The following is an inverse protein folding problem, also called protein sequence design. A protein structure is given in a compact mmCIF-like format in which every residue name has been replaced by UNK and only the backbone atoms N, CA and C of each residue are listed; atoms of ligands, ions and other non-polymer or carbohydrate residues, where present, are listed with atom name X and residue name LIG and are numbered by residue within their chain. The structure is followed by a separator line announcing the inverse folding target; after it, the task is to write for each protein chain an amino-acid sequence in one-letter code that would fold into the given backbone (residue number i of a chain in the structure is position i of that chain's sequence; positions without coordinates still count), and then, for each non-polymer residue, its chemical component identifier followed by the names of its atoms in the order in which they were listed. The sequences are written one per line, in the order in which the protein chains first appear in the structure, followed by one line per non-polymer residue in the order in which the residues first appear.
data_IF_728242895646
#
_entry.id   IF_728242895646
#
_cell.length_a   1.000
_cell.length_b   1.000
_cell.length_c   1.000
_cell.angle_alpha   90.00
_cell.angle_beta   90.00
_cell.angle_gamma   90.00
#
_symmetry.space_group_name_H-M   'P 1'
#
loop_
_entity.id
_entity.type
_entity.pdbx_description
1 polymer ?
#
# COMPACT_ATOMS: atom_id res chain seq x y z
N UNK A 1 17.18 16.33 64.90
CA UNK A 1 16.44 16.50 63.11
C UNK A 1 15.26 15.90 63.47
N UNK A 2 14.29 16.59 63.41
CA UNK A 2 12.85 16.52 63.86
C UNK A 2 12.10 17.03 62.45
N UNK A 3 10.83 16.01 62.15
CA UNK A 3 10.81 15.83 60.61
C UNK A 3 9.03 16.84 60.99
N UNK A 4 9.11 18.08 60.27
CA UNK A 4 7.40 19.14 60.01
C UNK A 4 7.48 19.03 59.07
N UNK A 5 6.05 18.30 59.05
CA UNK A 5 4.75 18.25 57.90
C UNK A 5 3.77 19.45 58.28
N UNK A 6 3.42 20.26 57.44
CA UNK A 6 2.43 21.10 57.59
C UNK A 6 1.54 20.52 56.70
N UNK A 7 -0.20 20.29 57.39
CA UNK A 7 -0.96 20.22 56.68
C UNK A 7 -1.56 21.21 56.41
N UNK A 8 -1.99 21.26 54.84
CA UNK A 8 -3.39 21.93 54.52
C UNK A 8 -3.30 21.66 53.41
N UNK A 9 -4.26 20.97 53.16
CA UNK A 9 -5.52 20.57 52.24
C UNK A 9 -5.71 21.58 51.40
N UNK A 10 -5.52 21.73 49.78
CA UNK A 10 -6.43 21.87 48.79
C UNK A 10 -6.44 21.52 47.35
N UNK A 11 -7.69 20.41 48.00
CA UNK A 11 -8.47 19.51 47.11
C UNK A 11 -9.24 20.71 46.29
N UNK A 12 -9.18 21.29 45.33
CA UNK A 12 -9.99 22.23 44.47
C UNK A 12 -9.97 21.45 42.97
N UNK A 13 -11.18 20.33 42.51
CA UNK A 13 -11.04 20.67 41.19
C UNK A 13 -13.12 20.61 41.32
N UNK A 14 -13.56 21.38 41.13
CA UNK A 14 -14.89 21.47 41.12
C UNK A 14 -15.70 20.67 39.81
N UNK A 15 -16.70 19.49 40.03
CA UNK A 15 -17.94 18.98 39.25
C UNK A 15 -18.46 19.68 38.02
N UNK A 16 -18.37 19.47 36.99
CA UNK A 16 -19.56 18.72 36.34
C UNK A 16 -19.76 18.71 35.08
N UNK A 17 -19.87 17.72 34.32
CA UNK A 17 -20.99 17.69 33.32
C UNK A 17 -20.94 16.37 32.12
N UNK A 18 -21.49 15.25 32.68
CA UNK A 18 -21.40 14.42 31.29
C UNK A 18 -21.68 14.32 30.34
N UNK A 19 -20.83 14.38 29.08
CA UNK A 19 -21.17 14.31 27.68
C UNK A 19 -19.38 13.81 27.05
N UNK A 20 -19.59 13.00 25.84
CA UNK A 20 -18.43 12.78 25.23
C UNK A 20 -17.77 11.92 25.13
N UNK A 21 -17.91 10.78 25.26
CA UNK A 21 -17.08 9.89 23.88
C UNK A 21 -15.56 9.35 24.13
N UNK A 22 -15.38 8.11 24.45
CA UNK A 22 -14.93 7.24 23.88
C UNK A 22 -13.83 8.23 22.81
N UNK A 23 -13.03 8.66 22.65
CA UNK A 23 -11.60 8.76 21.81
C UNK A 23 -10.69 7.73 22.42
N UNK A 24 -11.36 6.53 22.05
CA UNK A 24 -10.72 5.49 21.43
C UNK A 24 -10.14 5.67 20.15
N UNK A 25 -8.78 6.13 19.30
CA UNK A 25 -8.47 6.57 18.59
C UNK A 25 -7.98 5.08 18.14
N UNK A 26 -8.71 4.56 17.11
CA UNK A 26 -8.93 3.70 16.42
C UNK A 26 -7.71 3.88 15.88
N UNK A 27 -6.27 2.84 16.09
CA UNK A 27 -5.09 2.73 15.50
C UNK A 27 -5.93 2.10 14.13
N UNK A 28 -5.15 3.29 13.05
CA UNK A 28 -5.48 2.75 11.49
C UNK A 28 -4.20 1.45 11.53
N UNK A 29 -4.95 0.87 12.31
CA UNK A 29 -4.22 -1.14 11.88
C UNK A 29 -3.99 -1.20 10.17
N UNK A 30 -2.71 -0.17 10.20
CA UNK A 30 -1.82 -0.91 8.45
C UNK A 30 -1.52 -2.16 8.52
N UNK A 31 -2.20 -3.36 8.40
CA UNK A 31 -1.94 -4.89 8.34
C UNK A 31 -0.58 -5.04 8.18
N UNK A 32 0.39 -4.45 8.60
CA UNK A 32 2.04 -5.07 7.99
C UNK A 32 2.32 -5.54 9.50
N UNK A 33 2.33 -7.18 9.52
CA UNK A 33 2.78 -7.91 10.52
C UNK A 33 4.08 -7.93 10.63
N UNK A 34 5.06 -8.03 11.53
CA UNK A 34 6.32 -8.28 11.54
C UNK A 34 6.28 -9.62 12.79
N UNK A 35 6.78 -10.85 11.84
CA UNK A 35 7.08 -11.89 12.27
C UNK A 35 8.64 -12.14 12.31
N UNK A 36 9.12 -13.35 13.82
CA UNK A 36 10.36 -13.84 13.57
C UNK A 36 10.04 -15.25 13.39
N UNK A 37 11.06 -15.73 12.06
CA UNK A 37 11.09 -17.07 11.91
C UNK A 37 12.48 -17.41 11.74
N UNK A 38 12.84 -19.23 12.62
CA UNK A 38 13.82 -19.24 13.15
C UNK A 38 14.34 -20.52 12.64
N UNK A 39 15.97 -21.04 12.35
CA UNK A 39 15.79 -22.38 12.33
C UNK A 39 16.23 -23.07 13.36
N UNK A 40 16.21 -24.29 13.67
CA UNK A 40 16.19 -25.01 15.00
C UNK A 40 17.22 -26.07 14.62
N UNK A 41 18.26 -26.19 15.38
CA UNK A 41 19.64 -27.21 15.12
C UNK A 41 19.38 -27.62 13.78
N UNK A 42 20.28 -26.16 13.11
CA UNK A 42 20.34 -26.33 11.36
C UNK A 42 19.35 -26.67 10.50
N UNK A 43 18.36 -26.92 10.68
CA UNK A 43 17.26 -27.75 10.17
C UNK A 43 16.25 -26.66 9.75
N UNK A 44 15.82 -26.70 8.65
CA UNK A 44 14.86 -25.87 7.61
C UNK A 44 13.27 -26.04 9.02
N UNK A 45 13.06 -24.46 9.06
CA UNK A 45 11.85 -24.58 9.93
C UNK A 45 10.84 -23.39 9.19
N UNK A 46 9.55 -23.70 9.21
CA UNK A 46 8.82 -23.09 8.25
C UNK A 46 7.53 -22.40 9.46
N UNK A 47 7.49 -20.85 8.89
CA UNK A 47 6.37 -20.58 9.81
C UNK A 47 5.26 -20.21 8.87
N UNK A 48 4.14 -20.27 9.37
CA UNK A 48 2.89 -20.61 8.82
C UNK A 48 2.00 -18.68 8.87
N UNK A 49 1.78 -18.21 7.53
CA UNK A 49 1.71 -16.92 8.09
C UNK A 49 0.91 -16.32 6.47
N UNK A 50 -0.23 -15.41 6.61
CA UNK A 50 -0.60 -15.26 5.07
C UNK A 50 0.09 -14.29 4.36
N UNK A 51 1.23 -15.05 3.59
CA UNK A 51 2.03 -14.05 2.70
C UNK A 51 1.33 -13.52 1.06
N UNK A 52 0.01 -13.15 1.20
CA UNK A 52 -0.28 -12.81 0.27
C UNK A 52 -0.55 -11.63 -0.65
N UNK A 53 -0.03 -10.99 0.56
CA UNK A 53 0.97 -9.50 -0.24
C UNK A 53 2.12 -9.32 0.16
N UNK A 54 2.85 -7.94 0.13
CA UNK A 54 4.14 -8.51 0.00
C UNK A 54 5.44 -8.84 1.38
N UNK A 55 6.16 -9.40 1.20
CA UNK A 55 6.89 -10.16 2.33
C UNK A 55 8.37 -9.21 2.36
N UNK A 56 8.79 -8.93 3.11
CA UNK A 56 10.38 -8.03 3.25
C UNK A 56 11.20 -8.16 4.36
N UNK A 57 12.22 -8.54 3.93
CA UNK A 57 13.28 -9.10 5.07
C UNK A 57 14.09 -7.90 6.07
N UNK A 58 13.60 -7.88 6.91
CA UNK A 58 14.01 -6.92 7.89
C UNK A 58 14.82 -6.48 8.83
N UNK A 59 15.43 -7.81 9.48
CA UNK A 59 16.53 -7.79 10.09
C UNK A 59 17.05 -9.13 10.43
N UNK A 60 18.38 -9.32 10.75
CA UNK A 60 19.34 -10.76 10.83
C UNK A 60 19.03 -10.87 11.95
N UNK A 61 18.89 -11.65 13.00
CA UNK A 61 18.70 -11.96 14.43
C UNK A 61 20.02 -13.20 15.02
N UNK A 62 20.43 -14.21 13.98
CA UNK A 62 21.38 -15.23 13.69
C UNK A 62 22.46 -14.53 13.40
N UNK A 63 24.01 -15.02 14.14
CA UNK A 63 25.26 -14.67 13.34
C UNK A 63 25.67 -15.82 12.18
N UNK A 64 24.54 -16.79 11.82
CA UNK A 64 24.44 -17.25 10.75
C UNK A 64 24.00 -16.22 9.65
N UNK A 65 24.46 -16.64 8.43
CA UNK A 65 24.04 -15.77 7.28
C UNK A 65 22.55 -16.32 6.92
N UNK A 66 21.28 -15.17 6.94
CA UNK A 66 20.12 -15.32 6.48
C UNK A 66 20.26 -15.62 4.69
N UNK A 67 21.05 -14.87 4.05
CA UNK A 67 21.51 -14.97 2.47
C UNK A 67 21.34 -16.23 2.11
N UNK A 68 20.01 -16.38 1.12
CA UNK A 68 20.04 -17.59 0.31
C UNK A 68 19.84 -19.28 1.60
N UNK A 69 19.21 -18.75 2.71
CA UNK A 69 19.29 -19.73 3.59
C UNK A 69 17.41 -19.01 4.00
N UNK A 70 16.92 -18.50 3.40
CA UNK A 70 15.19 -18.23 3.75
C UNK A 70 14.50 -17.59 2.34
N UNK A 71 13.52 -17.81 2.32
CA UNK A 71 12.65 -17.27 1.57
C UNK A 71 11.30 -18.02 1.96
N UNK A 72 10.06 -17.54 0.84
CA UNK A 72 8.60 -17.64 0.98
C UNK A 72 7.89 -17.83 -0.31
N UNK A 73 6.44 -18.34 0.48
CA UNK A 73 5.58 -18.85 -0.93
C UNK A 73 4.17 -18.66 0.27
N UNK A 74 2.99 -18.47 -0.77
CA UNK A 74 1.70 -18.03 -0.74
C UNK A 74 0.84 -17.96 0.91
N UNK A 75 1.48 -18.93 1.74
CA UNK A 75 1.41 -19.11 3.33
C UNK A 75 2.05 -19.30 3.93
N UNK A 76 3.63 -19.41 3.51
CA UNK A 76 4.89 -19.70 4.57
C UNK A 76 5.53 -18.72 4.13
N UNK A 77 6.29 -18.65 5.19
CA UNK A 77 7.92 -18.29 5.53
C UNK A 77 9.02 -20.12 5.73
N UNK A 78 10.25 -19.92 4.81
CA UNK A 78 10.87 -21.05 5.41
C UNK A 78 12.59 -20.19 5.56
N UNK A 79 12.91 -20.76 6.74
CA UNK A 79 14.58 -20.84 6.87
C UNK A 79 15.27 -21.43 7.22
N UNK A 80 16.11 -21.87 7.13
CA UNK A 80 17.63 -22.73 7.21
C UNK A 80 18.55 -22.32 7.61
N UNK A 81 19.77 -23.53 7.95
CA UNK A 81 21.23 -23.55 8.32
C UNK A 81 21.46 -22.89 9.37
N UNK A 82 20.36 -22.90 10.68
CA UNK A 82 20.39 -21.60 11.45
C UNK A 82 20.12 -20.35 11.71
N UNK A 83 19.91 -19.86 10.36
CA UNK A 83 19.62 -18.49 10.08
C UNK A 83 17.88 -18.32 11.05
N UNK A 84 18.01 -16.99 11.37
CA UNK A 84 16.90 -16.19 12.61
C UNK A 84 17.37 -15.18 11.64
N UNK A 85 15.59 -14.38 11.54
CA UNK A 85 15.38 -13.26 10.97
C UNK A 85 14.00 -12.67 11.45
N UNK A 86 13.84 -11.53 11.34
CA UNK A 86 12.43 -10.69 10.88
C UNK A 86 12.03 -10.99 9.76
N UNK A 87 11.20 -10.95 9.57
CA UNK A 87 10.03 -10.66 8.04
C UNK A 87 8.83 -9.76 8.52
N UNK A 88 8.69 -8.55 7.83
CA UNK A 88 7.51 -7.95 7.78
C UNK A 88 6.89 -8.43 6.75
N UNK A 89 5.35 -8.63 6.96
CA UNK A 89 4.42 -9.29 5.66
C UNK A 89 2.94 -8.03 6.11
N UNK A 90 3.16 -7.56 4.81
CA UNK A 90 2.16 -6.42 4.66
C UNK A 90 0.62 -6.94 3.99
N UNK A 91 -0.21 -7.04 3.69
CA UNK A 91 -1.67 -6.77 3.00
C UNK A 91 -1.34 -7.17 1.74
N UNK A 92 -2.12 -7.51 0.67
CA UNK A 92 -2.08 -7.50 -0.99
C UNK A 92 -2.92 -5.69 -0.75
N UNK A 93 -1.67 -4.70 -1.68
CA UNK A 93 -2.72 -3.50 -2.15
C UNK A 93 -3.45 -3.85 -3.27
N UNK A 94 -4.75 -4.29 -3.49
CA UNK A 94 -5.58 -4.22 -4.43
C UNK A 94 -6.03 -2.43 -4.65
N UNK A 95 -5.17 -2.25 -5.74
CA UNK A 95 -5.41 -0.83 -6.16
C UNK A 95 -6.57 -1.28 -7.28
N UNK A 96 -7.83 -0.43 -6.49
CA UNK A 96 -9.07 -0.11 -6.82
C UNK A 96 -9.05 0.38 -8.07
N UNK A 97 -8.56 1.23 -8.37
CA UNK A 97 -8.50 1.93 -9.60
C UNK A 97 -7.75 1.30 -11.03
N UNK A 98 -7.45 -0.10 -11.42
CA UNK A 98 -7.38 -0.18 -12.74
C UNK A 98 -8.76 -0.47 -13.67
N UNK A 99 -9.65 -0.20 -13.05
CA UNK A 99 -10.92 -0.10 -13.43
C UNK A 99 -11.52 1.38 -14.20
N UNK A 100 -11.01 2.41 -14.35
CA UNK A 100 -10.35 3.50 -14.63
C UNK A 100 -10.04 3.80 -16.03
N UNK A 101 -8.90 2.91 -16.24
CA UNK A 101 -7.96 2.86 -17.13
C UNK A 101 -8.22 2.53 -18.30
N UNK A 102 -8.84 1.19 -18.44
CA UNK A 102 -9.11 0.13 -19.49
C UNK A 102 -10.56 0.43 -20.30
N UNK A 103 -10.99 1.83 -19.80
CA UNK A 103 -12.32 2.24 -20.69
C UNK A 103 -11.87 3.35 -21.76
N UNK A 104 -10.39 3.97 -22.04
CA UNK A 104 -10.07 4.95 -22.15
C UNK A 104 -10.16 3.89 -24.36
N UNK A 105 -10.61 2.79 -24.43
CA UNK A 105 -10.99 2.05 -25.56
C UNK A 105 -12.07 2.22 -26.36
N UNK A 106 -13.24 2.33 -25.93
CA UNK A 106 -14.44 3.10 -26.52
C UNK A 106 -14.67 4.37 -26.92
N UNK A 107 -14.10 5.41 -26.96
CA UNK A 107 -14.24 6.77 -27.34
C UNK A 107 -13.50 7.27 -28.14
N UNK A 108 -12.93 5.82 -28.98
CA UNK A 108 -11.80 6.44 -30.31
C UNK A 108 -12.77 6.29 -31.49
N UNK A 109 -14.00 7.04 -31.40
CA UNK A 109 -14.97 6.91 -32.35
C UNK A 109 -15.46 8.39 -32.72
N UNK A 110 -14.58 9.12 -32.76
CA UNK A 110 -14.88 10.54 -32.78
C UNK A 110 -14.18 11.81 -33.74
N UNK A 111 -13.97 10.69 -35.18
CA UNK A 111 -13.39 11.15 -36.04
C UNK A 111 -13.34 10.59 -37.60
N UNK A 112 -15.55 10.18 -37.79
CA UNK A 112 -15.82 10.09 -39.25
C UNK A 112 -16.67 10.85 -39.82
N UNK A 113 -16.71 12.08 -38.88
CA UNK A 113 -17.70 13.38 -39.38
C UNK A 113 -17.04 14.17 -39.19
N UNK A 114 -16.04 14.16 -40.30
CA UNK A 114 -15.39 15.51 -41.41
C UNK A 114 -15.64 15.40 -42.64
N UNK A 115 -16.79 14.98 -43.21
CA UNK A 115 -17.31 15.55 -44.55
C UNK A 115 -18.26 16.69 -44.86
N UNK A 116 -17.90 17.57 -43.45
CA UNK A 116 -18.43 18.90 -43.74
C UNK A 116 -18.05 20.36 -44.78
N UNK A 117 -16.29 19.83 -45.15
CA UNK A 117 -15.62 21.07 -45.76
C UNK A 117 -15.54 20.53 -47.74
N UNK A 118 -15.99 19.72 -48.06
CA UNK A 118 -15.80 19.66 -49.87
C UNK A 118 -16.40 20.37 -50.45
N UNK A 119 -17.39 21.40 -49.78
CA UNK A 119 -18.71 22.03 -50.62
C UNK A 119 -17.99 24.04 -50.63
N UNK A 120 -16.55 23.57 -50.54
CA UNK A 120 -16.17 24.83 -50.48
C UNK A 120 -14.50 25.06 -51.76
N UNK A 121 -15.42 24.84 -52.98
CA UNK A 121 -14.53 24.93 -54.31
C UNK A 121 -15.29 25.46 -55.75
N UNK A 122 -16.45 25.84 -55.17
CA UNK A 122 -17.02 26.85 -56.49
C UNK A 122 -16.38 27.55 -57.57
N UNK A 123 -14.87 27.72 -57.66
CA UNK A 123 -14.03 28.84 -57.89
C UNK A 123 -12.90 28.56 -58.82
N UNK A 124 -13.14 27.72 -59.71
CA UNK A 124 -12.43 27.31 -60.75
C UNK A 124 -13.07 26.74 -62.04
N UNK A 125 -13.65 27.59 -62.51
CA UNK A 125 -14.95 27.69 -63.35
C UNK A 125 -14.34 28.46 -64.29
N UNK A 126 -13.12 28.75 -64.48
CA UNK A 126 -12.31 29.92 -65.32
C UNK A 126 -10.99 29.80 -65.94
N UNK A 127 -10.77 28.53 -67.45
CA UNK A 127 -10.48 28.80 -68.17
C UNK A 127 -10.30 28.14 -69.56
N UNK A 128 -11.77 28.09 -70.06
CA UNK A 128 -12.09 28.68 -71.40
C UNK A 128 -10.94 29.49 -72.12
N UNK A 129 -9.95 29.71 -72.67
CA UNK A 129 -9.35 29.88 -73.73
C UNK A 129 -7.74 29.67 -73.79
N UNK A 130 -7.30 28.93 -74.67
CA UNK A 130 -6.32 28.74 -75.72
C UNK A 130 -6.68 27.72 -76.37
N UNK A 131 -7.28 27.21 -77.47
CA UNK A 131 -6.89 27.86 -78.81
C UNK A 131 -5.56 27.49 -78.87
N UNK A 132 -5.26 26.21 -79.50
CA UNK A 132 -4.64 25.33 -81.19
C UNK A 132 -5.04 24.16 -80.62
#
# INVERSE_FOLDING_TARGET
MVIRFPIIAATFIATSLSVGTLFSFADSASAQSTITCESRNNQRNTCSIDTRGRVRFVRQLSDRSCRGNWGYSRNRIWVRNGCRAEFSVSEPRYDRNDRYDRNGRYDRNGRYDRNDRYDRNDRYDRNDRYRR
#
